data_IF_309690892464
#
_entry.id   IF_309690892464
#
_cell.length_a   1.000
_cell.length_b   1.000
_cell.length_c   1.000
_cell.angle_alpha   90.00
_cell.angle_beta   90.00
_cell.angle_gamma   90.00
#
_symmetry.space_group_name_H-M   'P 1'
#
loop_
_entity.id
_entity.type
_entity.pdbx_description
1 polymer ?
#
# COMPACT_ATOMS: atom_id res chain seq x y z
N UNK A 1 -4.02 -60.29 -14.94
CA UNK A 1 -4.49 -59.60 -13.80
C UNK A 1 -3.89 -58.08 -13.66
N UNK A 2 -5.32 -57.44 -13.71
CA UNK A 2 -4.93 -55.92 -13.35
C UNK A 2 -4.24 -55.90 -11.67
N UNK A 3 -3.43 -54.76 -11.05
CA UNK A 3 -3.25 -54.32 -9.93
C UNK A 3 -3.70 -52.88 -10.14
N UNK A 4 -4.48 -52.43 -9.46
CA UNK A 4 -4.75 -51.31 -9.06
C UNK A 4 -4.87 -50.84 -7.82
N UNK A 5 -4.22 -50.15 -7.10
CA UNK A 5 -3.86 -49.40 -5.62
C UNK A 5 -3.89 -48.30 -5.90
N UNK A 6 -4.61 -47.54 -5.33
CA UNK A 6 -5.19 -46.58 -4.85
C UNK A 6 -4.52 -45.97 -3.43
N UNK A 7 -3.58 -44.81 -3.16
CA UNK A 7 -3.39 -44.82 -1.42
C UNK A 7 -3.23 -43.14 -1.80
N UNK A 8 -3.51 -42.65 -1.09
CA UNK A 8 -3.50 -40.77 -0.85
C UNK A 8 -2.51 -39.99 0.00
N UNK A 9 -3.14 -38.72 -0.16
CA UNK A 9 -1.96 -37.65 1.03
C UNK A 9 -0.70 -36.91 0.67
N UNK A 10 -0.64 -36.02 0.04
CA UNK A 10 -1.04 -34.62 1.04
C UNK A 10 0.14 -33.84 1.11
N UNK A 11 0.62 -32.62 0.96
CA UNK A 11 -0.31 -31.68 1.71
C UNK A 11 0.52 -30.43 1.06
N UNK A 12 -0.15 -29.15 1.50
CA UNK A 12 0.28 -27.57 1.43
C UNK A 12 0.49 -26.82 -0.09
N UNK A 13 -0.30 -26.17 -0.14
CA UNK A 13 -0.64 -24.86 -1.09
C UNK A 13 0.32 -23.57 -0.20
N UNK A 14 0.54 -22.61 -1.40
CA UNK A 14 1.09 -20.86 -0.71
C UNK A 14 0.28 -20.30 -1.54
N UNK A 15 -0.95 -20.02 -1.33
CA UNK A 15 -1.32 -18.63 -1.19
C UNK A 15 -1.36 -17.78 -2.92
N UNK A 16 -1.86 -17.58 -3.56
CA UNK A 16 -2.62 -16.69 -4.30
C UNK A 16 -4.47 -15.98 -4.14
N UNK A 17 -4.75 -15.00 -4.19
CA UNK A 17 -4.42 -13.57 -4.33
C UNK A 17 -5.27 -12.57 -2.57
N UNK A 18 -4.12 -12.40 -2.17
CA UNK A 18 -4.50 -11.24 -1.02
C UNK A 18 -4.86 -9.53 -1.74
N UNK A 19 -6.31 -9.98 -2.80
CA UNK A 19 -7.19 -8.80 -3.38
C UNK A 19 -8.62 -8.78 -3.23
N UNK A 20 -8.78 -9.20 -2.00
CA UNK A 20 -10.57 -8.92 -1.81
C UNK A 20 -10.88 -8.06 -0.97
N UNK A 21 -11.28 -7.15 -0.65
CA UNK A 21 -12.28 -5.82 -0.46
C UNK A 21 -13.24 -6.15 1.04
N UNK A 22 -12.55 -5.67 1.96
CA UNK A 22 -13.44 -5.57 3.65
C UNK A 22 -13.44 -4.69 3.28
N UNK A 23 -14.82 -4.21 2.98
CA UNK A 23 -15.83 -3.32 2.85
C UNK A 23 -16.22 -3.14 4.34
N UNK A 24 -15.71 -2.37 5.57
CA UNK A 24 -15.79 -1.46 6.39
C UNK A 24 -16.05 -0.18 6.21
N UNK A 25 -17.51 0.02 5.94
CA UNK A 25 -17.91 1.67 5.56
C UNK A 25 -17.88 2.38 7.11
N UNK A 26 -16.59 2.27 7.75
CA UNK A 26 -16.54 3.64 8.75
C UNK A 26 -15.78 4.88 8.97
N UNK A 27 -15.27 5.48 7.76
CA UNK A 27 -14.60 6.38 7.71
C UNK A 27 -14.95 7.51 6.56
N UNK A 28 -16.12 8.13 6.85
CA UNK A 28 -16.95 9.39 6.27
C UNK A 28 -16.43 10.57 6.92
N UNK A 29 -14.90 10.35 7.16
CA UNK A 29 -14.19 11.42 7.11
C UNK A 29 -13.61 12.10 6.06
N UNK A 30 -14.18 13.06 5.33
CA UNK A 30 -14.13 13.47 3.87
C UNK A 30 -13.93 15.12 4.26
N UNK A 31 -13.36 16.18 3.70
CA UNK A 31 -11.70 16.22 3.98
C UNK A 31 -11.95 17.18 5.26
N UNK A 32 -10.61 16.73 5.62
CA UNK A 32 -10.15 18.23 5.76
C UNK A 32 -8.63 18.26 5.51
N UNK A 33 -9.34 18.64 3.81
CA UNK A 33 -8.77 19.67 3.33
C UNK A 33 -9.04 20.88 3.24
N UNK A 34 -8.58 21.31 4.31
CA UNK A 34 -7.93 22.38 4.19
C UNK A 34 -6.43 22.85 3.86
N UNK A 35 -6.55 23.78 2.62
CA UNK A 35 -4.92 23.71 2.17
C UNK A 35 -4.27 24.81 3.10
N UNK A 36 -3.33 24.36 3.75
CA UNK A 36 -2.48 25.32 4.09
C UNK A 36 -1.44 25.73 3.38
N UNK A 37 -1.79 26.86 3.27
CA UNK A 37 -1.28 27.47 1.88
C UNK A 37 0.18 28.28 2.69
N UNK A 38 1.43 27.14 3.00
CA UNK A 38 2.67 27.44 3.01
C UNK A 38 2.78 26.86 1.38
N UNK A 39 4.23 27.71 1.01
CA UNK A 39 4.31 27.45 -0.51
C UNK A 39 4.31 26.69 -1.42
N UNK A 40 3.59 26.55 -2.24
CA UNK A 40 3.24 25.40 -3.50
C UNK A 40 4.32 24.22 -3.77
N UNK A 41 5.50 24.30 -3.30
CA UNK A 41 6.27 23.41 -3.63
C UNK A 41 6.40 22.32 -2.51
N UNK A 42 6.09 22.83 -1.23
CA UNK A 42 6.70 21.55 -0.29
C UNK A 42 5.24 20.28 0.38
N UNK A 43 5.68 19.32 0.29
CA UNK A 43 4.39 18.08 0.29
C UNK A 43 4.25 18.78 2.28
N UNK A 44 2.91 18.10 2.32
CA UNK A 44 2.51 17.93 3.82
C UNK A 44 3.68 16.85 4.87
N UNK A 45 3.30 17.80 6.49
CA UNK A 45 4.13 16.23 6.67
C UNK A 45 3.86 14.94 6.96
N UNK A 46 2.12 14.64 6.33
CA UNK A 46 1.49 13.92 6.45
C UNK A 46 1.87 13.27 5.17
N UNK A 47 2.53 13.68 4.19
CA UNK A 47 2.79 13.08 2.86
C UNK A 47 3.53 12.60 3.02
N UNK A 48 5.11 13.60 3.96
CA UNK A 48 6.59 13.17 4.45
C UNK A 48 6.34 11.87 4.87
N UNK A 49 5.06 11.70 5.77
CA UNK A 49 5.12 10.80 6.68
C UNK A 49 5.02 9.21 6.25
N UNK A 50 3.79 9.45 4.95
CA UNK A 50 3.59 8.16 4.31
C UNK A 50 4.66 7.58 3.60
N UNK A 51 5.33 8.79 2.78
CA UNK A 51 6.82 8.21 1.95
C UNK A 51 8.11 7.53 3.15
N UNK A 52 7.74 8.31 4.52
CA UNK A 52 8.59 7.93 5.45
C UNK A 52 8.25 6.00 5.93
N UNK A 53 7.47 5.87 5.91
CA UNK A 53 7.16 4.46 6.20
C UNK A 53 7.00 3.37 5.08
N UNK A 54 7.19 4.08 3.43
CA UNK A 54 7.47 3.05 2.27
C UNK A 54 8.85 3.00 2.25
N UNK A 55 9.98 3.99 2.59
CA UNK A 55 11.11 3.62 2.78
C UNK A 55 11.58 2.33 3.77
N UNK A 56 11.03 1.94 4.57
CA UNK A 56 11.22 1.41 5.30
C UNK A 56 11.27 0.01 4.68
N UNK A 57 12.02 -1.61 5.03
CA UNK A 57 11.49 -2.53 4.56
C UNK A 57 10.86 -3.22 5.46
N UNK A 58 10.05 -3.98 5.31
CA UNK A 58 8.47 -4.54 6.13
C UNK A 58 8.38 -6.34 5.70
N UNK A 59 8.19 -6.85 6.70
CA UNK A 59 8.54 -8.30 6.96
C UNK A 59 6.67 -9.18 6.60
N UNK A 60 5.57 -8.11 6.17
CA UNK A 60 4.74 -8.24 6.10
C UNK A 60 3.63 -7.14 5.67
N UNK A 61 2.60 -7.71 5.21
CA UNK A 61 1.45 -6.10 5.20
C UNK A 61 0.75 -6.35 6.73
N UNK A 62 0.94 -7.04 7.55
CA UNK A 62 0.08 -6.82 8.81
C UNK A 62 1.00 -5.92 9.76
N UNK A 63 2.63 -6.50 9.65
CA UNK A 63 3.20 -5.70 10.61
C UNK A 63 3.63 -3.70 9.90
N UNK A 64 3.37 -3.85 8.93
CA UNK A 64 2.84 -2.36 7.96
C UNK A 64 2.07 -1.52 8.22
N UNK A 65 0.39 -2.35 8.07
CA UNK A 65 -0.48 -1.90 8.37
C UNK A 65 -1.02 -1.30 10.22
N UNK A 66 -0.13 -1.89 11.13
CA UNK A 66 -0.19 -1.91 12.38
C UNK A 66 0.64 -0.53 12.42
N UNK A 67 1.62 -0.44 11.98
CA UNK A 67 2.72 1.09 11.86
C UNK A 67 1.77 2.30 11.29
N UNK A 68 1.16 1.87 10.31
CA UNK A 68 0.24 2.82 9.69
C UNK A 68 -0.50 3.42 10.75
N UNK A 69 -1.76 2.47 11.56
CA UNK A 69 -2.36 2.79 12.13
C UNK A 69 -1.94 3.70 13.19
N UNK A 70 -1.19 2.85 13.95
CA UNK A 70 0.31 3.87 14.77
C UNK A 70 0.72 4.88 14.97
N UNK A 71 1.14 5.14 13.59
CA UNK A 71 2.09 6.44 13.23
C UNK A 71 1.04 7.22 12.80
N UNK A 72 0.30 7.34 12.01
CA UNK A 72 -0.18 8.23 10.47
C UNK A 72 -1.85 8.14 11.04
N UNK A 73 -2.34 7.53 12.15
CA UNK A 73 -3.75 7.65 12.68
C UNK A 73 -4.97 7.27 11.72
N UNK A 74 -3.95 6.91 10.45
CA UNK A 74 -5.19 6.12 9.71
C UNK A 74 -5.57 4.86 8.72
N UNK A 75 -6.42 4.54 8.28
CA UNK A 75 -7.01 3.00 7.71
C UNK A 75 -6.29 2.85 6.76
N UNK A 76 -5.38 1.38 6.73
CA UNK A 76 -4.46 1.10 5.51
C UNK A 76 -5.17 1.59 4.20
N UNK A 77 -6.51 1.63 3.97
CA UNK A 77 -7.64 2.12 3.11
C UNK A 77 -7.13 3.42 2.58
N UNK A 78 -7.24 4.05 3.62
CA UNK A 78 -6.74 5.60 3.35
C UNK A 78 -5.46 5.72 2.83
N UNK A 79 -4.73 5.10 3.65
CA UNK A 79 -2.91 5.09 3.11
C UNK A 79 -2.58 4.94 1.77
N UNK A 80 -3.13 3.55 1.13
CA UNK A 80 -3.05 3.24 -0.05
C UNK A 80 -3.48 4.40 -0.86
N UNK A 81 -4.53 4.91 -0.88
CA UNK A 81 -5.46 5.72 -1.44
C UNK A 81 -4.20 7.03 -1.34
N UNK A 82 -3.99 7.55 -0.50
CA UNK A 82 -3.05 8.58 0.06
C UNK A 82 -1.10 8.55 -0.68
N UNK A 83 -1.32 7.04 -0.63
CA UNK A 83 0.23 6.69 -1.70
C UNK A 83 -0.23 6.79 -3.08
N UNK A 84 -1.40 6.78 -3.65
CA UNK A 84 -1.72 6.00 -5.04
C UNK A 84 -1.43 7.70 -5.59
N UNK A 85 -2.24 8.51 -4.86
CA UNK A 85 -2.33 10.18 -5.22
C UNK A 85 -0.57 11.12 -5.12
N UNK A 86 -0.02 10.50 -4.07
CA UNK A 86 1.76 10.98 -3.83
C UNK A 86 2.38 10.56 -5.27
N UNK A 87 2.34 9.34 -5.50
CA UNK A 87 3.08 8.38 -7.05
C UNK A 87 2.28 9.53 -8.28
N UNK A 88 1.23 10.14 -8.36
CA UNK A 88 1.28 11.06 -9.40
C UNK A 88 1.65 12.75 -9.12
N UNK A 89 1.79 13.06 -7.62
CA UNK A 89 2.53 14.36 -6.55
C UNK A 89 3.84 14.64 -7.94
N UNK A 90 4.10 15.56 -8.57
CA UNK A 90 5.75 15.91 -8.40
C UNK A 90 6.42 16.14 -7.61
N UNK A 91 5.84 17.13 -6.91
CA UNK A 91 5.74 17.06 -5.24
C UNK A 91 6.55 16.13 -4.64
N UNK A 92 5.90 14.73 -4.86
CA UNK A 92 6.69 13.94 -4.13
C UNK A 92 7.71 13.33 -5.00
N UNK A 93 7.93 13.66 -6.36
CA UNK A 93 8.73 13.52 -6.76
C UNK A 93 10.02 14.21 -6.70
N UNK A 94 10.26 14.92 -6.47
CA UNK A 94 11.10 16.30 -6.25
C UNK A 94 11.49 16.05 -4.05
N UNK A 95 10.52 15.18 -3.59
CA UNK A 95 11.35 15.20 -2.08
C UNK A 95 11.69 13.69 -2.03
N UNK A 96 11.36 12.96 -2.63
CA UNK A 96 11.96 11.57 -2.29
C UNK A 96 11.65 10.68 -3.68
N UNK A 97 12.85 11.15 -4.79
CA UNK A 97 12.97 10.39 -6.01
C UNK A 97 12.89 8.95 -6.10
N UNK A 98 13.75 8.42 -5.50
CA UNK A 98 14.14 7.19 -5.57
C UNK A 98 12.53 6.19 -4.76
N UNK A 99 12.42 6.85 -3.96
CA UNK A 99 11.05 6.03 -2.94
C UNK A 99 9.78 5.80 -4.08
N UNK A 100 9.56 7.34 -4.69
CA UNK A 100 8.48 7.40 -5.83
C UNK A 100 8.59 6.66 -7.19
N UNK A 101 9.86 6.95 -7.37
CA UNK A 101 9.85 5.99 -8.79
C UNK A 101 10.00 4.44 -8.81
N UNK A 102 10.30 4.24 -7.45
CA UNK A 102 10.64 2.11 -7.37
C UNK A 102 8.81 2.15 -7.24
N UNK A 103 8.28 2.65 -6.15
CA UNK A 103 6.84 2.65 -6.58
C UNK A 103 6.01 2.68 -7.57
N UNK A 104 6.11 3.78 -8.41
CA UNK A 104 5.96 3.19 -9.49
C UNK A 104 5.84 2.60 -11.04
N UNK A 105 6.73 1.96 -10.33
CA UNK A 105 7.54 0.83 -11.11
C UNK A 105 6.49 -0.44 -10.44
N UNK A 106 6.77 -0.39 -9.13
CA UNK A 106 5.84 -1.74 -8.86
C UNK A 106 4.26 -1.76 -9.48
N UNK A 107 3.91 -0.34 -9.45
CA UNK A 107 2.41 -0.19 -9.72
C UNK A 107 1.91 -0.51 -11.32
N UNK A 108 3.16 0.45 -12.14
CA UNK A 108 2.75 0.11 -13.54
C UNK A 108 3.48 -1.83 -13.77
N UNK A 109 4.34 -2.89 -13.15
CA UNK A 109 4.22 -3.72 -13.65
C UNK A 109 2.72 -4.43 -12.71
N UNK A 110 2.02 -4.44 -11.68
CA UNK A 110 1.09 -4.60 -11.18
C UNK A 110 -0.68 -4.65 -12.32
N UNK A 111 -0.50 -3.26 -13.07
CA UNK A 111 -0.87 -2.73 -14.16
C UNK A 111 -1.07 -3.85 -15.25
N UNK A 112 0.38 -3.98 -15.96
CA UNK A 112 0.87 -4.87 -16.71
C UNK A 112 0.32 -6.44 -17.07
N UNK A 113 0.14 -6.73 -15.69
CA UNK A 113 -0.28 -7.98 -15.50
C UNK A 113 -1.72 -8.31 -15.51
N UNK A 114 -2.71 -7.25 -15.96
CA UNK A 114 -4.05 -7.21 -15.42
C UNK A 114 -5.02 -7.30 -16.84
#
# INVERSE_FOLDING_TARGET
MRDGTQTTDGDEGAGGPAGADDATAADRTAPDAAPTEGPAAALSDRDEAVLAVERRSWPGPGAKERVIRERLGISPTRYYQLLNALLDDPRALAHDPVTVNRLRRIRDARRARR
#
